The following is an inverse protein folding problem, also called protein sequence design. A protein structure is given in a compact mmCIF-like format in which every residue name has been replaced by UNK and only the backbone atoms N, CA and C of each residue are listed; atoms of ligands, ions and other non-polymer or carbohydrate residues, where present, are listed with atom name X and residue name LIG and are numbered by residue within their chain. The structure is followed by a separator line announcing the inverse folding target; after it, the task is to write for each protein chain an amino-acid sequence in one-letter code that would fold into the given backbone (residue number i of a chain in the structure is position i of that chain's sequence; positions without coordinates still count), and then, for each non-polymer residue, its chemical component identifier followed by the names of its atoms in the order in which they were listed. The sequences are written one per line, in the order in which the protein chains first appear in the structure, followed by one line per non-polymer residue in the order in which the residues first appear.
data_IF_138452351326
#
_entry.id   IF_138452351326
#
_cell.length_a   1.000
_cell.length_b   1.000
_cell.length_c   1.000
_cell.angle_alpha   90.00
_cell.angle_beta   90.00
_cell.angle_gamma   90.00
#
_symmetry.space_group_name_H-M   'P 1'
#
loop_
_entity.id
_entity.type
_entity.pdbx_description
1 polymer ?
#
# COMPACT_ATOMS: atom_id res chain seq x y z
N UNK A 1 12.84 -7.76 6.72
CA UNK A 1 11.51 -6.76 7.16
C UNK A 1 10.29 -6.78 6.79
N UNK A 2 9.58 -7.27 7.69
CA UNK A 2 8.16 -7.05 7.83
C UNK A 2 7.25 -6.65 6.62
N UNK A 3 6.05 -6.68 6.17
CA UNK A 3 5.57 -6.20 5.35
C UNK A 3 4.86 -4.99 6.47
N UNK A 4 4.56 -4.11 6.92
CA UNK A 4 3.74 -3.45 7.60
C UNK A 4 2.29 -3.34 7.41
N UNK A 5 1.82 -4.23 6.07
CA UNK A 5 0.24 -4.72 5.73
C UNK A 5 0.03 -6.13 5.69
N UNK A 6 0.82 -7.18 5.58
CA UNK A 6 0.63 -8.27 5.44
C UNK A 6 1.11 -8.92 6.24
N UNK A 7 2.14 -8.56 7.24
CA UNK A 7 3.09 -9.22 7.91
C UNK A 7 3.98 -10.56 7.28
N UNK A 8 4.19 -10.52 5.95
CA UNK A 8 4.80 -11.37 5.44
C UNK A 8 6.14 -10.82 5.30
N UNK A 9 7.33 -11.80 5.46
CA UNK A 9 8.64 -11.92 5.33
C UNK A 9 8.82 -11.56 4.38
N UNK A 10 8.50 -11.76 2.99
CA UNK A 10 8.96 -12.13 1.49
C UNK A 10 8.84 -10.33 1.10
N UNK A 11 9.58 -9.62 1.55
CA UNK A 11 9.39 -8.02 1.21
C UNK A 11 11.39 -8.16 0.71
N UNK A 12 11.75 -7.25 -0.26
CA UNK A 12 12.75 -6.57 -0.80
C UNK A 12 13.25 -5.46 -1.38
N UNK A 13 14.42 -4.97 -0.55
CA UNK A 13 14.39 -3.31 -1.12
C UNK A 13 14.82 -2.69 -2.31
N UNK A 14 14.12 -1.87 -2.95
CA UNK A 14 14.30 -2.03 -4.30
C UNK A 14 14.45 -0.03 -3.82
N UNK A 15 14.90 0.82 -2.92
CA UNK A 15 15.76 1.55 -3.00
C UNK A 15 15.59 2.44 -1.64
N UNK A 16 16.17 3.33 -1.41
CA UNK A 16 16.56 3.84 0.08
C UNK A 16 15.66 4.08 0.79
N UNK A 17 15.41 3.29 1.93
CA UNK A 17 14.40 2.97 3.01
C UNK A 17 12.93 2.74 2.20
N UNK A 18 12.93 1.93 0.83
CA UNK A 18 11.98 1.70 0.03
C UNK A 18 12.18 -0.22 0.15
N UNK A 19 11.05 -0.12 0.09
CA UNK A 19 10.95 -1.58 -0.01
C UNK A 19 9.43 -2.51 -0.62
N UNK A 20 9.72 -3.24 -1.16
CA UNK A 20 8.63 -4.26 -2.05
C UNK A 20 8.48 -5.66 -1.00
N UNK A 21 7.20 -5.97 -1.42
CA UNK A 21 6.56 -7.24 -0.62
C UNK A 21 6.07 -8.22 -1.69
N UNK A 22 6.33 -9.17 -2.25
CA UNK A 22 6.19 -10.14 -2.93
C UNK A 22 4.71 -10.95 -2.37
N UNK A 23 4.27 -11.04 -1.23
CA UNK A 23 2.78 -11.17 -0.68
C UNK A 23 1.97 -10.38 -0.97
N UNK A 24 1.45 -9.49 -0.72
CA UNK A 24 0.87 -8.32 -1.08
C UNK A 24 1.27 -7.40 -2.29
N UNK A 25 1.59 -7.20 -2.91
CA UNK A 25 2.06 -6.66 -3.84
C UNK A 25 2.24 -4.69 -3.79
N UNK A 26 2.91 -4.56 -2.89
CA UNK A 26 2.65 -3.19 -1.93
C UNK A 26 4.10 -3.19 -2.13
N UNK A 27 4.69 -1.61 -2.63
CA UNK A 27 5.83 -1.01 -2.05
C UNK A 27 5.64 -0.55 -1.04
N UNK A 28 6.27 0.60 -0.04
CA UNK A 28 6.19 0.88 0.80
C UNK A 28 7.40 1.33 1.04
N UNK A 29 7.56 2.95 1.55
CA UNK A 29 8.49 3.45 2.05
C UNK A 29 8.27 4.24 3.86
N UNK A 30 9.64 3.89 4.24
CA UNK A 30 9.72 3.86 5.92
C UNK A 30 10.37 5.63 5.94
N UNK A 31 9.74 6.32 6.91
CA UNK A 31 9.87 7.59 6.98
C UNK A 31 10.28 7.83 8.58
N UNK A 32 11.10 8.63 9.33
CA UNK A 32 11.25 8.59 10.43
C UNK A 32 9.98 8.93 11.08
N UNK A 33 10.13 8.51 12.60
CA UNK A 33 9.34 8.23 13.42
C UNK A 33 8.47 7.50 13.26
N UNK A 34 7.98 6.45 12.41
CA UNK A 34 7.15 5.46 12.49
C UNK A 34 6.19 5.49 11.49
N UNK A 35 6.32 6.45 10.65
CA UNK A 35 5.63 6.76 10.05
C UNK A 35 6.24 6.01 8.50
N UNK A 36 4.68 5.44 7.71
CA UNK A 36 5.39 4.87 6.13
C UNK A 36 4.39 5.37 5.19
N UNK A 37 5.00 5.44 3.77
CA UNK A 37 3.86 5.44 2.94
C UNK A 37 3.94 4.07 1.96
N UNK A 38 2.67 4.12 1.78
CA UNK A 38 2.62 2.29 0.77
C UNK A 38 1.61 2.78 -0.20
N UNK A 39 2.04 1.77 -1.86
CA UNK A 39 1.62 1.71 -2.82
C UNK A 39 1.26 0.57 -2.81
N UNK A 40 0.33 0.40 -3.93
CA UNK A 40 -0.26 -0.73 -4.33
C UNK A 40 0.75 -0.92 -5.47
N UNK A 41 1.10 -2.21 -6.27
CA UNK A 41 1.34 -2.12 -7.80
C UNK A 41 -0.09 -2.80 -8.05
N UNK A 42 0.05 -2.59 -9.36
CA UNK A 42 -0.92 -3.12 -10.48
C UNK A 42 -0.51 -4.13 -11.24
N UNK A 43 -1.16 -4.60 -11.58
CA UNK A 43 0.06 -5.72 -13.18
C UNK A 43 0.02 -4.90 -13.85
N UNK A 44 -0.08 -4.16 -14.12
CA UNK A 44 0.63 -3.00 -15.23
C UNK A 44 2.22 -2.44 -14.68
N UNK A 45 2.52 -2.37 -13.80
CA UNK A 45 3.62 -2.25 -12.45
C UNK A 45 2.94 -0.55 -12.56
N UNK A 46 1.74 0.01 -12.38
CA UNK A 46 1.74 1.37 -11.66
C UNK A 46 1.43 1.49 -10.34
N UNK A 47 1.67 2.20 -9.77
CA UNK A 47 1.45 2.89 -7.87
C UNK A 47 0.27 3.30 -7.97
N UNK A 48 -0.64 2.56 -7.15
CA UNK A 48 -1.80 3.05 -6.64
C UNK A 48 -1.28 3.51 -4.70
N UNK A 49 -1.73 4.71 -4.66
CA UNK A 49 -1.82 4.93 -3.34
C UNK A 49 -2.59 3.90 -2.54
N UNK A 50 -2.36 4.05 -1.59
CA UNK A 50 -2.99 3.57 -0.48
C UNK A 50 -3.93 4.07 -0.06
N UNK A 51 -3.47 5.27 0.30
CA UNK A 51 -4.47 6.60 0.90
C UNK A 51 -6.25 6.93 -0.17
N UNK A 52 -5.87 6.83 -1.64
CA UNK A 52 -6.77 6.63 -2.67
C UNK A 52 -7.73 5.36 -2.71
N UNK A 53 -7.06 4.42 -2.12
CA UNK A 53 -8.11 3.21 -2.08
C UNK A 53 -9.28 3.46 -0.71
N UNK A 54 -8.70 3.84 -0.29
CA UNK A 54 -9.56 4.24 0.86
C UNK A 54 -10.58 4.74 1.07
N UNK A 55 -10.44 5.82 0.62
CA UNK A 55 -11.54 7.11 0.38
C UNK A 55 -12.44 6.40 -0.81
N UNK A 56 -11.90 5.47 -1.39
CA UNK A 56 -12.92 4.84 -2.58
C UNK A 56 -13.66 3.32 -2.34
N UNK A 57 -12.85 3.09 -1.01
CA UNK A 57 -13.98 1.76 -0.20
C UNK A 57 -14.95 2.50 0.78
N UNK A 58 -14.99 4.02 1.06
CA UNK A 58 -16.05 4.53 1.93
C UNK A 58 -17.28 5.02 1.04
N UNK A 59 -17.41 4.95 0.14
CA UNK A 59 -18.61 5.01 -0.75
C UNK A 59 -19.66 4.40 -1.93
N UNK A 60 -20.06 3.39 -0.91
CA UNK A 60 -20.82 1.93 -1.39
C UNK A 60 -21.66 2.54 -0.44
N UNK A 61 -22.23 3.69 0.96
CA UNK A 61 -23.81 4.00 0.99
C UNK A 61 -22.92 5.48 0.69
N UNK A 62 -23.58 6.14 -0.55
CA UNK A 62 -25.20 6.04 -0.61
C UNK A 62 -25.51 6.22 -1.98
N UNK A 63 -26.72 5.63 -2.32
CA UNK A 63 -27.18 6.10 -3.38
C UNK A 63 -28.37 5.40 -3.58
N UNK A 64 -29.11 4.57 -2.74
CA UNK A 64 -30.38 4.38 -2.21
C UNK A 64 -31.30 4.96 -1.41
N UNK A 65 -30.80 6.29 -1.10
CA UNK A 65 -32.34 7.05 -0.88
C UNK A 65 -31.92 8.48 -1.17
N UNK A 66 -32.71 9.03 -2.24
CA UNK A 66 -32.99 9.95 -3.07
C UNK A 66 -33.49 9.89 -4.32
#
# INVERSE_FOLDING_TARGET
MNCPLCNSNDTGKVGTNQYYCWNCLVEFSVQGAGAYTAYYVDEEGTLIALSDLVQKSGTLAENFLG
#
